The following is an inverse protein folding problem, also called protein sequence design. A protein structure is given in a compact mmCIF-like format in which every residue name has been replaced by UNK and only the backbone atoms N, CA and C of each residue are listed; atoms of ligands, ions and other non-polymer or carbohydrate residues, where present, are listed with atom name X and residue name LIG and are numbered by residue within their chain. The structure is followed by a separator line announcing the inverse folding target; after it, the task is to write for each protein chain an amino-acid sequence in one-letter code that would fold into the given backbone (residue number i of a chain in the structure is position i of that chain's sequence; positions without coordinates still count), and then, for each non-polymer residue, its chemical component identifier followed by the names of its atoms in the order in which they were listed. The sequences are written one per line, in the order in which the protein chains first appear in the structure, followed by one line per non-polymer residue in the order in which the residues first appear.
data_IF_427629636042
#
_entry.id   IF_427629636042
#
_cell.length_a   1.000
_cell.length_b   1.000
_cell.length_c   1.000
_cell.angle_alpha   90.00
_cell.angle_beta   90.00
_cell.angle_gamma   90.00
#
_symmetry.space_group_name_H-M   'P 1'
#
loop_
_entity.id
_entity.type
_entity.pdbx_description
1 polymer ?
#
# COMPACT_ATOMS: atom_id res chain seq x y z
N UNK A 1 -20.30 49.83 43.91
CA UNK A 1 -20.26 48.64 42.83
C UNK A 1 -21.57 48.23 43.14
N UNK A 2 -22.08 48.64 42.35
CA UNK A 2 -24.12 47.25 42.19
C UNK A 2 -23.50 45.95 41.84
N UNK A 3 -24.81 45.08 42.80
CA UNK A 3 -24.53 43.86 42.28
C UNK A 3 -24.93 43.52 40.89
N UNK A 4 -25.54 44.45 40.00
CA UNK A 4 -25.75 44.03 38.60
C UNK A 4 -23.85 44.25 38.04
N UNK A 5 -23.25 45.33 38.40
CA UNK A 5 -22.12 45.96 37.87
C UNK A 5 -20.50 44.30 38.01
N UNK A 6 -21.30 43.66 39.38
CA UNK A 6 -20.44 42.59 39.52
C UNK A 6 -20.63 41.48 38.73
N UNK A 7 -21.90 40.96 39.00
CA UNK A 7 -22.35 40.42 37.97
C UNK A 7 -21.71 40.40 36.07
N UNK A 8 -22.11 41.63 35.90
CA UNK A 8 -21.79 41.63 34.74
C UNK A 8 -20.01 41.56 34.37
N UNK A 9 -19.25 42.16 35.25
CA UNK A 9 -17.83 41.81 35.05
C UNK A 9 -17.71 40.42 35.48
N UNK A 10 -18.43 39.44 35.99
CA UNK A 10 -18.07 37.72 36.11
C UNK A 10 -18.19 37.38 35.25
N UNK A 11 -19.68 37.59 34.39
CA UNK A 11 -19.69 37.62 33.08
C UNK A 11 -17.97 37.46 32.18
N UNK A 12 -18.12 38.68 31.87
CA UNK A 12 -16.90 39.23 30.64
C UNK A 12 -15.84 38.22 30.97
N UNK A 13 -15.38 37.71 32.49
CA UNK A 13 -14.82 36.98 32.85
C UNK A 13 -14.38 35.52 32.57
N UNK A 14 -16.14 35.08 32.46
CA UNK A 14 -16.48 34.03 32.20
C UNK A 14 -16.38 33.74 30.31
N UNK A 15 -16.76 34.59 29.90
CA UNK A 15 -16.44 35.10 28.60
C UNK A 15 -15.05 34.79 28.16
N UNK A 16 -13.97 35.33 28.62
CA UNK A 16 -12.97 35.31 28.69
C UNK A 16 -11.97 34.18 28.94
N UNK A 17 -12.44 32.92 29.28
CA UNK A 17 -12.21 32.25 30.46
C UNK A 17 -12.66 31.12 29.61
N UNK A 18 -14.06 31.23 28.67
CA UNK A 18 -14.27 30.65 27.26
C UNK A 18 -13.64 30.55 25.87
N UNK A 19 -13.32 31.51 26.21
CA UNK A 19 -12.46 32.45 24.22
C UNK A 19 -10.89 31.32 24.83
N UNK A 20 -10.61 31.47 25.88
CA UNK A 20 -9.12 31.46 26.08
C UNK A 20 -9.16 29.72 25.67
N UNK A 21 -9.74 28.61 26.44
CA UNK A 21 -10.28 26.98 26.03
C UNK A 21 -10.69 27.39 24.79
N UNK A 22 -11.20 27.71 24.26
CA UNK A 22 -11.96 27.65 22.61
C UNK A 22 -10.59 27.33 22.02
N UNK A 23 -9.72 28.49 22.23
CA UNK A 23 -8.10 28.64 21.37
C UNK A 23 -7.24 27.58 21.41
N UNK A 24 -6.88 27.16 22.82
CA UNK A 24 -6.64 26.12 23.79
C UNK A 24 -7.25 24.66 23.04
N UNK A 25 -8.32 24.23 22.57
CA UNK A 25 -8.71 23.05 22.04
C UNK A 25 -8.51 23.50 20.29
N UNK A 26 -8.91 24.36 19.74
CA UNK A 26 -8.48 24.40 18.43
C UNK A 26 -6.69 24.42 18.35
N UNK A 27 -6.17 24.66 19.19
CA UNK A 27 -4.65 24.89 18.74
C UNK A 27 -4.11 23.24 19.02
N UNK A 28 -4.83 22.77 20.01
CA UNK A 28 -4.72 20.80 19.97
C UNK A 28 -5.32 20.51 18.76
N UNK A 29 -6.41 20.80 18.25
CA UNK A 29 -7.16 19.62 17.23
C UNK A 29 -6.22 20.24 15.72
N UNK A 30 -5.43 21.98 15.40
CA UNK A 30 -5.13 21.62 14.59
C UNK A 30 -3.16 21.31 14.64
N UNK A 31 -2.64 20.65 16.16
CA UNK A 31 -1.52 19.86 16.10
C UNK A 31 -1.65 18.86 15.79
N UNK A 32 -3.08 18.06 16.51
CA UNK A 32 -3.84 16.57 15.94
C UNK A 32 -3.61 16.30 14.79
N UNK A 33 -4.16 17.50 13.65
CA UNK A 33 -5.03 17.62 12.28
C UNK A 33 -3.56 17.79 11.70
N UNK A 34 -2.15 18.46 11.93
CA UNK A 34 -1.01 18.55 11.44
C UNK A 34 -0.14 17.55 11.68
N UNK A 35 -0.21 16.41 12.93
CA UNK A 35 0.33 15.19 13.20
C UNK A 35 -0.43 14.65 12.31
N UNK A 36 -1.79 14.11 11.87
CA UNK A 36 -2.55 13.03 11.50
C UNK A 36 -1.94 13.64 9.50
N UNK A 37 -1.72 14.62 9.57
CA UNK A 37 -1.33 15.18 8.03
C UNK A 37 -0.16 14.88 7.94
N UNK A 38 1.04 15.06 8.67
CA UNK A 38 2.61 14.56 8.49
C UNK A 38 2.54 12.69 8.61
N UNK A 39 1.87 12.18 9.28
CA UNK A 39 1.41 10.68 9.76
C UNK A 39 0.78 10.33 8.29
N UNK A 40 0.00 10.83 7.39
CA UNK A 40 -0.80 10.21 5.85
C UNK A 40 -0.09 10.86 5.10
N UNK A 41 1.02 11.68 4.87
CA UNK A 41 1.66 11.96 3.75
C UNK A 41 2.96 11.53 3.89
N UNK A 42 3.06 10.53 5.22
CA UNK A 42 4.49 9.44 4.95
C UNK A 42 3.33 8.15 4.25
N UNK A 43 1.77 8.33 4.23
CA UNK A 43 1.01 6.92 3.80
C UNK A 43 0.46 7.02 2.44
N UNK A 44 0.33 8.29 1.97
CA UNK A 44 -0.48 8.66 1.23
C UNK A 44 0.65 9.43 -0.22
N UNK A 45 2.35 9.84 -0.37
CA UNK A 45 2.53 10.60 -0.93
C UNK A 45 3.34 9.34 -2.06
N UNK A 46 2.28 8.94 -2.84
CA UNK A 46 2.44 8.41 -3.81
C UNK A 46 1.14 7.87 -5.16
N UNK A 47 0.72 9.53 -5.65
CA UNK A 47 0.38 10.03 -7.06
C UNK A 47 0.12 11.63 -6.83
N UNK A 48 0.75 12.12 -7.72
CA UNK A 48 0.64 11.80 -9.44
C UNK A 48 1.56 12.60 -10.33
N UNK A 49 1.73 11.88 -11.51
CA UNK A 49 2.54 12.45 -12.25
C UNK A 49 4.20 12.17 -12.42
N UNK A 50 5.04 12.51 -11.39
CA UNK A 50 5.98 11.48 -11.07
C UNK A 50 6.06 9.95 -10.73
N UNK A 51 4.98 9.75 -10.38
CA UNK A 51 4.91 7.99 -10.34
C UNK A 51 5.37 7.01 -10.47
N UNK A 52 5.15 6.94 -12.18
CA UNK A 52 5.52 5.92 -13.04
C UNK A 52 7.19 5.63 -12.79
N UNK A 53 7.86 6.32 -12.76
CA UNK A 53 9.23 6.06 -12.29
C UNK A 53 9.62 5.55 -11.13
N UNK A 54 8.95 6.14 -10.05
CA UNK A 54 9.35 5.59 -8.37
C UNK A 54 8.45 4.40 -8.12
N UNK A 55 7.29 4.20 -8.68
CA UNK A 55 6.74 2.93 -8.61
C UNK A 55 7.52 1.61 -9.43
N UNK A 56 8.14 2.13 -10.59
CA UNK A 56 9.28 1.45 -11.29
C UNK A 56 10.32 0.81 -10.43
N UNK A 57 10.60 2.21 -9.93
CA UNK A 57 12.01 1.33 -8.98
C UNK A 57 11.75 1.00 -7.78
N UNK A 58 11.00 1.72 -7.20
CA UNK A 58 10.65 0.45 -5.76
C UNK A 58 9.91 -0.93 -6.07
N UNK A 59 9.16 -1.26 -7.17
CA UNK A 59 9.36 -2.29 -8.38
C UNK A 59 10.59 -3.03 -8.08
N UNK A 60 11.21 -2.93 -9.01
CA UNK A 60 12.99 -3.25 -9.17
C UNK A 60 13.68 -3.24 -7.62
N UNK A 61 13.45 -2.43 -6.93
CA UNK A 61 14.13 -2.54 -5.63
C UNK A 61 13.10 -3.78 -4.36
N UNK A 62 12.15 -3.81 -4.66
CA UNK A 62 11.66 -4.76 -3.86
C UNK A 62 11.77 -6.35 -4.94
N UNK A 63 11.90 -6.25 -5.83
CA UNK A 63 12.66 -7.86 -6.26
C UNK A 63 13.50 -8.07 -6.06
N UNK A 64 14.70 -7.09 -6.08
CA UNK A 64 15.75 -6.86 -5.91
C UNK A 64 16.13 -7.89 -4.13
N UNK A 65 15.11 -7.32 -3.26
CA UNK A 65 15.42 -7.44 -1.90
C UNK A 65 14.43 -8.49 -1.71
N UNK A 66 13.69 -9.12 -2.29
CA UNK A 66 13.08 -10.44 -2.43
C UNK A 66 14.34 -11.50 -2.79
N UNK A 67 14.44 -11.17 -4.21
CA UNK A 67 16.17 -12.44 -4.56
C UNK A 67 17.13 -12.02 -3.58
N UNK A 68 17.99 -11.04 -2.75
CA UNK A 68 18.53 -11.00 -1.82
C UNK A 68 18.24 -12.47 -1.12
N UNK A 69 16.74 -12.38 -0.06
CA UNK A 69 16.26 -13.12 0.64
C UNK A 69 16.20 -14.78 -0.02
N UNK A 70 16.24 -14.74 -1.00
CA UNK A 70 16.01 -16.02 -1.70
C UNK A 70 17.91 -16.65 -2.11
N UNK A 71 18.38 -15.80 -2.16
CA UNK A 71 19.94 -16.34 -2.13
C UNK A 71 20.69 -16.58 -0.92
N UNK A 72 20.20 -15.87 0.42
CA UNK A 72 20.67 -16.06 1.46
C UNK A 72 20.38 -17.08 2.34
N UNK A 73 18.93 -17.55 2.02
CA UNK A 73 18.00 -18.66 3.10
C UNK A 73 17.15 -19.44 1.56
N UNK A 74 17.81 -19.96 0.86
CA UNK A 74 17.31 -20.62 -0.37
C UNK A 74 16.16 -21.91 0.00
N UNK A 75 16.59 -22.58 1.52
CA UNK A 75 15.34 -23.46 1.83
C UNK A 75 14.24 -22.38 2.21
N UNK A 76 13.98 -21.57 2.84
CA UNK A 76 12.97 -20.71 3.77
C UNK A 76 12.45 -20.03 2.08
N UNK A 77 13.25 -19.23 1.39
CA UNK A 77 12.49 -17.99 0.37
C UNK A 77 12.37 -18.66 -0.98
N UNK A 78 11.92 -19.58 -1.63
CA UNK A 78 11.68 -19.85 -3.06
C UNK A 78 10.52 -19.63 -4.05
N UNK A 79 11.21 -19.20 -5.33
CA UNK A 79 9.80 -18.51 -6.10
C UNK A 79 9.10 -20.15 -6.64
N UNK A 80 9.60 -21.06 -6.79
CA UNK A 80 8.98 -22.29 -7.29
C UNK A 80 7.71 -22.86 -6.20
N UNK A 81 8.53 -23.18 -5.08
CA UNK A 81 7.88 -23.88 -3.57
C UNK A 81 7.51 -22.73 -2.85
N UNK A 82 6.56 -21.91 -2.96
CA UNK A 82 6.51 -20.91 -2.39
C UNK A 82 5.68 -21.69 -0.69
N UNK A 83 5.74 -21.31 0.62
CA UNK A 83 5.81 -22.49 1.28
C UNK A 83 5.23 -21.01 2.48
N UNK A 84 3.56 -21.48 3.68
CA UNK A 84 4.03 -20.74 4.66
C UNK A 84 5.06 -20.63 5.57
N UNK A 85 5.39 -19.19 5.70
CA UNK A 85 6.15 -18.69 7.02
C UNK A 85 6.13 -18.82 8.34
N UNK A 86 6.93 -19.07 9.08
CA UNK A 86 6.79 -19.16 10.86
C UNK A 86 6.36 -17.60 11.01
N UNK A 87 5.53 -17.56 12.26
CA UNK A 87 5.32 -16.39 12.69
C UNK A 87 6.46 -15.79 13.67
N UNK A 88 6.48 -14.10 13.22
CA UNK A 88 7.75 -13.66 13.41
C UNK A 88 9.07 -13.94 13.18
N UNK A 89 9.25 -14.29 11.80
CA UNK A 89 10.41 -15.44 11.07
C UNK A 89 11.35 -13.62 10.61
N UNK A 90 10.42 -12.53 10.79
CA UNK A 90 11.19 -11.25 10.60
C UNK A 90 12.45 -11.08 11.83
N UNK A 91 12.01 -11.29 13.02
CA UNK A 91 13.02 -10.64 14.54
C UNK A 91 14.25 -12.02 14.04
N UNK A 92 13.72 -13.59 13.54
CA UNK A 92 14.99 -14.08 13.40
C UNK A 92 15.66 -14.03 12.68
N UNK A 93 14.77 -13.57 11.23
CA UNK A 93 16.12 -13.06 10.46
C UNK A 93 17.02 -11.56 10.40
N UNK A 94 16.49 -10.60 11.51
CA UNK A 94 17.30 -9.42 11.87
C UNK A 94 18.52 -9.84 12.66
N UNK A 95 18.05 -11.19 13.61
CA UNK A 95 19.17 -11.66 14.93
C UNK A 95 20.39 -12.30 13.79
N UNK A 96 19.83 -12.90 12.37
CA UNK A 96 21.53 -13.62 12.05
C UNK A 96 21.77 -12.62 11.01
N UNK A 97 21.24 -11.29 11.30
CA UNK A 97 22.35 -10.16 10.39
C UNK A 97 23.21 -10.38 9.10
N UNK A 98 22.46 -11.56 8.35
CA UNK A 98 22.96 -11.62 6.88
C UNK A 98 22.26 -10.51 6.13
N UNK A 99 21.33 -9.76 6.35
CA UNK A 99 20.59 -8.45 5.82
C UNK A 99 20.50 -7.48 6.12
N UNK A 100 20.55 -6.83 5.69
CA UNK A 100 20.13 -5.23 6.34
C UNK A 100 18.43 -5.25 6.86
N UNK A 101 17.94 -4.70 8.19
CA UNK A 101 16.33 -4.80 8.58
C UNK A 101 15.91 -4.01 7.43
N UNK A 102 16.43 -2.81 6.63
CA UNK A 102 15.69 -2.03 5.64
C UNK A 102 14.68 -3.24 4.49
N UNK A 103 16.18 -3.96 4.21
CA UNK A 103 16.06 -5.04 3.31
C UNK A 103 15.14 -6.34 3.30
N UNK A 104 15.08 -6.31 4.68
CA UNK A 104 14.40 -7.58 4.88
C UNK A 104 12.85 -7.29 4.98
N UNK A 105 12.53 -5.93 5.31
CA UNK A 105 11.15 -5.34 5.81
C UNK A 105 10.45 -5.19 4.54
N UNK A 106 11.16 -4.84 3.31
CA UNK A 106 11.08 -4.78 2.42
C UNK A 106 10.40 -5.94 1.57
N UNK A 107 11.22 -6.75 1.53
CA UNK A 107 11.41 -8.33 0.67
C UNK A 107 10.17 -8.99 1.18
N UNK A 108 9.98 -9.20 2.69
CA UNK A 108 8.95 -9.69 3.26
C UNK A 108 7.78 -9.15 2.65
N UNK A 109 7.45 -8.00 3.04
CA UNK A 109 6.49 -6.90 2.20
C UNK A 109 5.77 -7.12 1.27
N UNK A 110 6.70 -7.50 0.27
CA UNK A 110 6.36 -7.96 -1.16
C UNK A 110 6.29 -9.37 -1.26
N UNK A 111 6.93 -10.48 -0.67
CA UNK A 111 6.85 -11.97 -0.79
C UNK A 111 5.52 -12.39 0.03
N UNK A 112 5.35 -11.90 0.88
CA UNK A 112 4.07 -12.59 1.82
C UNK A 112 2.39 -11.83 1.39
N UNK A 113 2.88 -10.58 -0.04
CA UNK A 113 1.68 -10.29 -0.85
C UNK A 113 1.29 -10.88 -2.13
N UNK A 114 2.00 -11.53 -2.11
CA UNK A 114 2.34 -12.38 -3.64
C UNK A 114 1.27 -13.27 -3.75
N UNK A 115 0.89 -13.34 -5.11
CA UNK A 115 -0.16 -14.48 -5.33
C UNK A 115 -0.07 -15.91 -5.13
N UNK A 116 1.26 -16.28 -5.24
CA UNK A 116 1.68 -17.45 -4.89
C UNK A 116 1.84 -18.09 -3.60
N UNK A 117 2.18 -17.39 -2.74
CA UNK A 117 2.71 -17.38 -0.97
C UNK A 117 0.77 -17.25 -0.72
N UNK A 118 -0.08 -16.63 -1.42
CA UNK A 118 -1.54 -16.70 -0.81
C UNK A 118 -2.16 -18.57 -1.06
N UNK A 119 -1.37 -18.81 -2.55
CA UNK A 119 -2.38 -19.88 -2.57
C UNK A 119 -1.72 -20.90 -1.44
N UNK A 120 -0.27 -20.67 -1.30
CA UNK A 120 0.20 -21.88 -0.25
C UNK A 120 -0.34 -21.92 0.69
N UNK A 121 -1.39 -20.98 1.68
CA UNK A 121 -1.95 -21.17 3.16
C UNK A 121 -3.49 -22.10 2.33
N UNK A 122 -2.71 -23.03 2.80
CA UNK A 122 -3.98 -24.42 3.00
C UNK A 122 -4.13 -24.61 4.75
N UNK A 123 -5.34 -25.46 5.08
CA UNK A 123 -5.43 -25.76 6.43
C UNK A 123 -4.57 -27.13 6.52
N UNK A 124 -3.89 -26.63 8.13
CA UNK A 124 -2.61 -27.40 8.28
C UNK A 124 -1.62 -27.45 8.01
N UNK A 125 -1.24 -26.81 6.67
CA UNK A 125 -0.26 -26.49 5.92
C UNK A 125 1.19 -26.17 7.15
N UNK A 126 2.02 -26.76 7.10
CA UNK A 126 3.51 -26.33 7.91
C UNK A 126 4.08 -25.50 7.40
N UNK A 127 4.00 -24.42 8.53
CA UNK A 127 5.14 -22.99 8.21
C UNK A 127 6.62 -23.47 8.52
N UNK A 128 7.43 -22.83 7.16
CA UNK A 128 9.05 -23.03 7.05
C UNK A 128 9.06 -21.79 8.48
N UNK A 129 10.42 -22.66 9.22
CA UNK A 129 11.14 -21.64 9.87
C UNK A 129 12.65 -21.21 9.21
N UNK A 130 13.44 -20.37 9.93
CA UNK A 130 14.50 -19.86 9.63
C UNK A 130 15.60 -20.91 8.89
N UNK A 131 15.71 -21.78 9.71
CA UNK A 131 16.18 -23.53 9.47
C UNK A 131 15.52 -24.42 8.89
N UNK A 132 15.05 -24.08 8.10
CA UNK A 132 13.95 -25.24 7.58
C UNK A 132 12.97 -26.03 8.15
N UNK A 133 12.66 -26.37 9.15
CA UNK A 133 12.50 -26.47 10.20
C UNK A 133 10.32 -26.43 10.19
N UNK A 134 9.58 -27.51 10.48
CA UNK A 134 8.49 -26.96 10.85
C UNK A 134 7.81 -26.08 12.00
N UNK A 135 7.55 -25.26 12.28
CA UNK A 135 7.40 -23.76 13.12
C UNK A 135 6.25 -23.75 13.08
N UNK A 136 5.30 -25.12 13.70
CA UNK A 136 3.74 -24.20 13.23
C UNK A 136 2.85 -24.99 12.27
N UNK A 137 1.84 -24.52 12.39
CA UNK A 137 0.60 -24.86 11.30
C UNK A 137 -0.41 -23.73 11.19
N UNK A 138 -0.88 -23.60 9.56
CA UNK A 138 -1.49 -22.59 9.28
C UNK A 138 -2.98 -23.35 9.42
N UNK A 139 -4.14 -22.01 10.12
CA UNK A 139 -5.02 -22.57 10.66
C UNK A 139 -6.19 -22.20 9.54
N UNK A 140 -7.25 -23.07 10.04
CA UNK A 140 -8.71 -22.72 9.01
C UNK A 140 -8.46 -21.50 8.55
N UNK A 141 -8.69 -20.32 9.56
CA UNK A 141 -9.25 -19.12 9.64
C UNK A 141 -8.32 -18.33 8.64
N UNK A 142 -6.87 -18.91 8.66
CA UNK A 142 -5.71 -17.58 8.24
C UNK A 142 -5.83 -18.35 6.58
N UNK A 143 -6.05 -19.66 6.51
CA UNK A 143 -6.15 -20.25 4.99
C UNK A 143 -7.67 -19.65 4.32
N UNK A 144 -8.61 -19.24 4.92
CA UNK A 144 -9.40 -18.97 3.90
C UNK A 144 -9.59 -17.33 4.04
N UNK A 145 -8.98 -16.76 5.06
CA UNK A 145 -8.59 -15.17 4.43
C UNK A 145 -7.69 -14.81 3.39
N UNK A 146 -6.82 -16.10 3.56
CA UNK A 146 -5.72 -16.19 2.16
C UNK A 146 -6.13 -16.16 1.02
N UNK A 147 -7.88 -17.01 0.66
CA UNK A 147 -8.24 -17.23 -0.11
C UNK A 147 -9.01 -15.87 -0.28
N UNK A 148 -9.60 -15.38 0.45
CA UNK A 148 -10.88 -14.27 -0.30
C UNK A 148 -9.55 -13.45 -0.55
N UNK A 149 -8.31 -13.73 -0.29
CA UNK A 149 -7.53 -12.02 -0.81
C UNK A 149 -7.00 -12.34 -2.19
N UNK A 150 -6.71 -13.81 -2.27
CA UNK A 150 -6.38 -14.53 -3.66
C UNK A 150 -7.67 -14.18 -4.57
N UNK A 151 -8.91 -14.59 -4.14
CA UNK A 151 -9.93 -13.95 -4.95
C UNK A 151 -10.14 -12.69 -5.36
N UNK A 152 -10.08 -11.52 -4.15
CA UNK A 152 -10.24 -10.27 -4.40
C UNK A 152 -9.06 -9.86 -5.29
N UNK A 153 -7.80 -10.18 -5.26
CA UNK A 153 -7.03 -9.68 -6.53
C UNK A 153 -6.91 -10.37 -8.01
N UNK A 154 -7.35 -11.55 -8.02
CA UNK A 154 -7.64 -11.36 -9.15
C UNK A 154 -9.17 -11.02 -10.19
N UNK A 155 -9.95 -10.61 -9.56
CA UNK A 155 -10.98 -9.93 -9.58
C UNK A 155 -10.59 -8.84 -10.34
N UNK A 156 -10.05 -8.02 -9.70
CA UNK A 156 -9.44 -6.58 -9.37
C UNK A 156 -8.29 -6.41 -10.81
N UNK A 157 -7.77 -7.78 -11.27
CA UNK A 157 -6.87 -7.43 -12.12
C UNK A 157 -7.75 -7.65 -13.12
N UNK A 158 -8.62 -9.39 -13.34
CA UNK A 158 -9.45 -9.22 -14.81
C UNK A 158 -10.40 -8.09 -15.00
N UNK A 159 -10.35 -6.82 -14.10
CA UNK A 159 -11.21 -6.01 -14.44
C UNK A 159 -10.30 -4.90 -14.84
N UNK A 160 -8.94 -4.56 -14.29
CA UNK A 160 -8.14 -3.82 -15.10
C UNK A 160 -8.05 -4.26 -16.69
N UNK A 161 -7.57 -5.24 -16.63
CA UNK A 161 -7.24 -6.06 -18.01
C UNK A 161 -8.68 -6.06 -18.85
N UNK A 162 -10.10 -5.86 -18.46
CA UNK A 162 -10.94 -5.55 -19.42
C UNK A 162 -10.98 -4.23 -19.67
N UNK A 163 -10.71 -3.16 -18.29
CA UNK A 163 -10.78 -1.83 -18.69
C UNK A 163 -9.44 -0.77 -19.86
N UNK A 164 -8.51 -1.80 -19.91
CA UNK A 164 -7.19 -1.48 -20.91
C UNK A 164 -7.22 -1.97 -21.83
N UNK A 165 -8.02 -3.38 -22.23
CA UNK A 165 -8.52 -3.46 -23.60
C UNK A 165 -9.93 -2.80 -23.89
N UNK A 166 -10.52 -2.06 -23.42
CA UNK A 166 -11.06 -0.82 -23.65
C UNK A 166 -10.91 0.42 -24.01
N UNK A 167 -9.73 0.69 -23.16
CA UNK A 167 -8.88 1.35 -23.91
C UNK A 167 -8.57 2.03 -25.16
N UNK A 168 -7.55 0.77 -25.11
CA UNK A 168 -6.79 0.37 -26.21
C UNK A 168 -7.66 0.19 -27.69
N UNK A 169 -9.09 -0.15 -27.51
CA UNK A 169 -9.96 -0.38 -28.49
C UNK A 169 -10.62 1.40 -28.93
N UNK A 170 -10.28 2.32 -28.18
CA UNK A 170 -11.09 3.31 -27.93
C UNK A 170 -9.59 4.20 -28.93
N UNK A 171 -8.65 3.99 -28.44
CA UNK A 171 -7.67 4.54 -29.19
C UNK A 171 -7.21 4.48 -30.28
N UNK A 172 -7.72 3.14 -30.50
CA UNK A 172 -7.13 2.73 -32.26
C UNK A 172 -8.70 2.84 -33.10
N UNK A 173 -9.84 3.36 -32.89
CA UNK A 173 -10.69 4.22 -33.35
C UNK A 173 -9.94 5.21 -33.36
N UNK A 174 -9.82 5.98 -32.49
CA UNK A 174 -9.56 7.46 -32.40
C UNK A 174 -8.51 7.81 -33.92
N UNK A 175 -7.15 6.92 -33.87
CA UNK A 175 -6.21 6.83 -34.46
C UNK A 175 -7.01 6.27 -36.28
N UNK A 176 -7.93 5.49 -35.80
CA UNK A 176 -8.55 5.33 -37.42
C UNK A 176 -9.09 6.47 -38.04
N UNK A 177 -9.65 7.48 -37.13
CA UNK A 177 -10.89 8.70 -37.75
C UNK A 177 -9.93 9.19 -37.93
N UNK A 178 -8.61 9.30 -37.09
CA UNK A 178 -7.65 10.92 -37.73
C UNK A 178 -6.96 10.36 -38.73
N UNK A 179 -6.61 9.29 -38.78
CA UNK A 179 -6.06 8.97 -40.10
C UNK A 179 -6.73 8.92 -41.57
N UNK A 180 -8.07 8.60 -41.15
CA UNK A 180 -8.98 9.12 -42.05
C UNK A 180 -9.69 10.36 -42.39
N UNK A 181 -9.49 11.12 -41.38
CA UNK A 181 -9.45 12.83 -41.68
C UNK A 181 -8.16 13.41 -42.22
N UNK A 182 -7.46 13.11 -42.16
CA UNK A 182 -5.96 13.48 -42.40
C UNK A 182 -6.08 13.18 -44.29
N UNK A 183 -6.28 11.86 -44.33
CA UNK A 183 -6.45 11.23 -45.69
C UNK A 183 -7.35 12.55 -46.54
N UNK A 184 -8.97 12.84 -45.95
CA UNK A 184 -9.82 13.90 -46.83
C UNK A 184 -9.65 15.25 -46.77
N UNK A 185 -8.68 15.74 -45.72
CA UNK A 185 -7.72 16.85 -45.76
C UNK A 185 -6.98 16.65 -47.11
N UNK A 186 -5.73 16.25 -47.18
CA UNK A 186 -4.93 15.90 -48.46
C UNK A 186 -5.54 15.59 -49.52
N UNK A 187 -7.13 15.30 -49.52
CA UNK A 187 -7.74 14.93 -51.11
C UNK A 187 -8.28 16.38 -51.78
N UNK A 188 -8.71 16.79 -50.38
CA UNK A 188 -9.53 18.63 -50.49
C UNK A 188 -8.38 19.84 -51.01
N UNK A 189 -7.13 19.71 -50.24
CA UNK A 189 -6.27 20.71 -50.69
C UNK A 189 -5.35 20.89 -52.19
N UNK A 190 -5.79 19.41 -52.79
CA UNK A 190 -4.98 18.65 -54.20
C UNK A 190 -6.27 19.56 -55.10
N UNK A 191 -7.48 20.45 -54.93
CA UNK A 191 -8.14 20.56 -56.00
C UNK A 191 -7.96 22.47 -55.45
#
# INVERSE_FOLDING_TARGET
MSEAELAARRTEQLLRECEQILDQAEYKRQRVESKKVSESVNSENTGSATAGGKRNKNRAANIAAVQLLMDAYPEVFSRDQVRPLKIGIQEDLVADDKVSRTKIKRALASYVRSPQYLRSFQEGAERVGLDGQPAGNVTAEEAEHAKGKLQAMQDARRERIKEQAREAKLKEKEERLSSKLDQLLSLNNRN
#
